data_IF_246864980047
#
_entry.id   IF_246864980047
#
_cell.length_a   1.000
_cell.length_b   1.000
_cell.length_c   1.000
_cell.angle_alpha   90.00
_cell.angle_beta   90.00
_cell.angle_gamma   90.00
#
_symmetry.space_group_name_H-M   'P 1'
#
loop_
_entity.id
_entity.type
_entity.pdbx_description
1 polymer ?
#
# COMPACT_ATOMS: atom_id res chain seq x y z
N UNK A 1 21.90 -7.67 -2.46
CA UNK A 1 21.07 -6.90 -1.32
C UNK A 1 20.94 -5.64 -1.21
N UNK A 2 19.44 -5.38 -1.40
CA UNK A 2 19.62 -3.83 -1.39
C UNK A 2 18.24 -3.60 0.21
N UNK A 3 19.02 -3.39 1.03
CA UNK A 3 18.62 -3.32 2.36
C UNK A 3 16.96 -2.34 2.18
N UNK A 4 16.03 -2.27 2.51
CA UNK A 4 14.87 -1.48 3.03
C UNK A 4 15.62 -0.51 4.25
N UNK A 5 15.63 0.73 3.61
CA UNK A 5 16.26 1.86 4.62
C UNK A 5 15.11 2.66 4.60
N UNK A 6 14.42 3.42 5.94
CA UNK A 6 13.82 4.46 6.28
C UNK A 6 14.90 5.67 6.70
N UNK A 7 14.70 6.58 6.27
CA UNK A 7 15.29 7.75 6.59
C UNK A 7 14.31 8.86 7.54
N UNK A 8 14.80 9.07 8.65
CA UNK A 8 13.21 9.85 9.43
C UNK A 8 13.55 11.73 9.02
N UNK A 9 12.48 12.26 8.90
CA UNK A 9 12.41 13.37 8.17
C UNK A 9 11.65 13.81 9.33
N UNK A 10 12.28 15.03 10.19
CA UNK A 10 11.58 15.80 11.86
C UNK A 10 10.69 16.86 10.47
N UNK A 11 9.15 16.57 10.76
CA UNK A 11 8.04 17.41 11.32
C UNK A 11 7.23 17.71 12.54
N UNK A 12 6.64 18.89 12.26
CA UNK A 12 6.12 19.30 13.67
C UNK A 12 5.07 18.49 14.36
N UNK A 13 5.49 17.81 15.41
CA UNK A 13 4.84 16.84 16.30
C UNK A 13 4.82 15.16 16.22
N UNK A 14 4.66 14.88 14.47
CA UNK A 14 5.18 13.18 14.45
C UNK A 14 6.53 13.08 13.44
N UNK A 15 6.65 11.89 13.73
CA UNK A 15 7.96 11.25 13.28
C UNK A 15 7.26 10.83 12.15
N UNK A 16 8.42 11.54 10.80
CA UNK A 16 8.01 10.79 9.23
C UNK A 16 8.89 10.00 9.16
N UNK A 17 9.14 9.05 8.03
CA UNK A 17 9.96 7.74 7.58
C UNK A 17 9.58 7.27 6.54
N UNK A 18 10.67 7.94 5.60
CA UNK A 18 10.58 7.69 4.02
C UNK A 18 11.81 6.20 3.35
N UNK A 19 11.23 5.50 3.29
CA UNK A 19 11.82 4.41 2.06
C UNK A 19 11.71 5.04 1.00
N UNK A 20 12.97 5.15 -0.16
CA UNK A 20 12.86 5.63 -1.03
C UNK A 20 13.97 4.53 -2.17
N UNK A 21 13.47 3.81 -2.53
CA UNK A 21 14.61 3.04 -2.85
C UNK A 21 15.29 3.46 -4.15
N UNK A 22 14.82 4.25 -5.08
CA UNK A 22 15.45 4.66 -6.57
C UNK A 22 15.78 3.22 -7.06
N UNK A 23 16.79 3.24 -7.65
CA UNK A 23 16.96 1.78 -8.27
C UNK A 23 17.38 0.62 -7.52
N UNK A 24 17.23 0.83 -6.02
CA UNK A 24 17.93 0.41 -4.59
C UNK A 24 16.83 -0.81 -4.42
N UNK A 25 15.72 -1.80 -5.20
CA UNK A 25 14.99 -2.38 -5.32
C UNK A 25 15.23 -3.25 -4.63
N UNK A 26 14.36 -3.56 -3.28
CA UNK A 26 14.63 -4.85 -2.76
C UNK A 26 14.96 -6.18 -2.79
N UNK A 27 14.44 -7.07 -4.22
CA UNK A 27 14.39 -7.95 -4.89
C UNK A 27 15.30 -7.96 -5.88
N UNK A 28 16.37 -8.61 -5.70
CA UNK A 28 17.74 -8.33 -6.84
C UNK A 28 17.44 -9.64 -7.91
N UNK A 29 16.70 -10.65 -7.82
CA UNK A 29 16.61 -11.91 -8.17
C UNK A 29 14.98 -12.04 -8.70
N UNK A 30 14.50 -11.97 -9.71
CA UNK A 30 13.27 -12.46 -10.02
C UNK A 30 13.13 -13.51 -10.66
N UNK A 31 11.76 -14.43 -9.94
CA UNK A 31 11.35 -15.77 -10.64
C UNK A 31 11.01 -15.55 -12.25
N UNK A 32 11.95 -16.29 -12.97
CA UNK A 32 11.95 -16.03 -14.46
C UNK A 32 10.32 -16.33 -15.37
N UNK A 33 9.31 -17.50 -13.90
CA UNK A 33 8.48 -18.00 -14.16
C UNK A 33 6.93 -16.49 -14.44
N UNK A 34 7.62 -15.30 -14.30
CA UNK A 34 6.35 -14.23 -13.84
C UNK A 34 6.75 -13.45 -15.44
N UNK A 35 7.44 -13.46 -16.43
CA UNK A 35 7.95 -13.62 -17.82
C UNK A 35 6.75 -14.30 -18.32
N UNK A 36 6.38 -15.77 -18.15
CA UNK A 36 5.88 -16.86 -18.26
C UNK A 36 4.54 -16.47 -18.93
N UNK A 37 3.77 -17.68 -19.66
CA UNK A 37 2.29 -17.86 -19.31
C UNK A 37 1.71 -18.17 -17.95
N UNK A 38 0.81 -18.03 -17.68
CA UNK A 38 0.17 -18.05 -16.01
C UNK A 38 -1.35 -19.56 -16.57
N UNK A 39 -1.48 -20.13 -15.92
CA UNK A 39 -2.71 -20.52 -15.38
C UNK A 39 -3.89 -19.77 -15.40
N UNK A 40 -5.20 -20.16 -15.95
CA UNK A 40 -6.64 -19.34 -15.94
C UNK A 40 -6.75 -18.26 -14.29
N UNK A 41 -6.12 -19.39 -13.59
CA UNK A 41 -7.14 -19.46 -12.23
C UNK A 41 -5.51 -19.46 -10.92
N UNK A 42 -5.96 -18.54 -9.63
CA UNK A 42 -4.51 -18.64 -8.77
C UNK A 42 -2.90 -17.95 -9.32
N UNK A 43 -2.78 -17.41 -10.25
CA UNK A 43 -1.61 -16.53 -10.54
C UNK A 43 -1.04 -16.00 -9.96
N UNK A 44 0.14 -14.97 -9.92
CA UNK A 44 1.10 -14.53 -9.19
C UNK A 44 -0.19 -12.98 -8.86
N UNK A 45 -0.36 -12.69 -9.62
CA UNK A 45 -1.06 -11.54 -9.92
C UNK A 45 -2.49 -11.34 -8.85
N UNK A 46 -2.85 -12.57 -9.13
CA UNK A 46 -4.24 -12.57 -8.44
C UNK A 46 -4.31 -13.10 -6.79
N UNK A 47 -3.50 -13.95 -6.38
CA UNK A 47 -2.88 -13.71 -5.04
C UNK A 47 -2.29 -12.89 -4.57
N UNK A 48 -1.33 -11.90 -4.90
CA UNK A 48 -0.55 -11.46 -4.57
C UNK A 48 -0.01 -9.67 -4.96
N UNK A 49 -1.18 -9.40 -5.93
CA UNK A 49 -0.82 -8.68 -6.74
C UNK A 49 0.87 -8.50 -7.42
N UNK A 50 1.24 -9.81 -7.68
CA UNK A 50 2.65 -9.34 -8.27
C UNK A 50 2.48 -10.16 -9.72
N UNK A 51 3.37 -9.27 -10.58
CA UNK A 51 3.37 -9.49 -11.73
C UNK A 51 4.97 -9.34 -12.64
N UNK A 52 4.64 -9.16 -13.87
CA UNK A 52 5.81 -9.06 -14.64
C UNK A 52 6.47 -7.32 -14.86
N UNK A 53 5.52 -6.36 -13.94
CA UNK A 53 5.97 -4.79 -14.62
C UNK A 53 6.48 -4.91 -13.02
N UNK A 54 5.73 -4.88 -12.01
CA UNK A 54 5.81 -4.39 -10.20
C UNK A 54 6.49 -5.65 -9.16
N UNK A 55 6.32 -6.89 -10.10
CA UNK A 55 7.35 -8.21 -9.53
C UNK A 55 7.35 -8.48 -7.99
N UNK A 56 8.18 -9.35 -7.26
CA UNK A 56 7.69 -9.56 -5.81
C UNK A 56 8.23 -8.72 -4.55
N UNK A 57 8.66 -7.39 -5.08
CA UNK A 57 8.71 -5.97 -4.27
C UNK A 57 7.54 -6.10 -3.96
N UNK A 58 6.24 -6.24 -4.42
CA UNK A 58 4.46 -5.74 -3.89
C UNK A 58 4.83 -6.91 -2.70
N UNK A 59 5.37 -8.32 -2.65
CA UNK A 59 4.62 -8.64 -1.35
C UNK A 59 5.50 -8.92 -0.32
N UNK A 60 7.09 -7.93 -0.78
CA UNK A 60 7.51 -7.71 0.63
C UNK A 60 6.60 -5.98 0.67
N UNK A 61 6.33 -5.42 0.47
CA UNK A 61 5.93 -3.91 0.42
C UNK A 61 4.32 -4.15 1.52
N UNK A 62 3.51 -5.51 1.01
CA UNK A 62 2.06 -5.65 1.76
C UNK A 62 2.12 -6.52 2.89
N UNK A 63 3.75 -7.20 3.31
CA UNK A 63 4.54 -7.90 4.05
C UNK A 63 4.96 -7.14 5.46
N UNK A 64 5.80 -5.93 4.76
CA UNK A 64 5.93 -4.96 5.76
C UNK A 64 4.75 -4.05 6.27
N UNK A 65 3.97 -3.65 5.32
CA UNK A 65 2.91 -2.85 6.04
C UNK A 65 1.55 -3.55 7.18
N UNK A 66 1.43 -5.02 6.59
CA UNK A 66 0.87 -5.69 7.66
C UNK A 66 1.16 -5.61 8.52
N UNK A 67 2.79 -6.31 8.79
CA UNK A 67 3.18 -6.52 10.59
C UNK A 67 3.61 -5.32 10.91
N UNK A 68 4.16 -4.09 10.17
CA UNK A 68 4.25 -3.06 10.92
C UNK A 68 2.77 -2.42 11.88
N UNK A 69 1.49 -2.85 11.16
CA UNK A 69 0.06 -2.28 11.55
C UNK A 69 -0.30 -3.43 12.40
N UNK A 70 0.58 -4.37 13.25
CA UNK A 70 -0.08 -5.68 13.96
C UNK A 70 -1.17 -5.18 15.23
N UNK A 71 -2.23 -5.55 15.16
CA UNK A 71 -3.01 -5.08 16.41
C UNK A 71 -3.98 -4.09 16.22
N UNK A 72 -3.59 -3.19 15.35
CA UNK A 72 -4.24 -1.83 14.77
C UNK A 72 -5.61 -2.40 13.29
N UNK A 73 -6.59 -1.61 13.76
CA UNK A 73 -7.63 -1.72 12.68
C UNK A 73 -7.02 -0.70 11.71
N UNK A 74 -7.43 -1.62 10.41
CA UNK A 74 -6.68 -0.79 9.22
C UNK A 74 -7.90 -0.55 8.32
N UNK A 75 -7.21 0.90 7.72
CA UNK A 75 -8.67 1.37 6.85
C UNK A 75 -7.58 1.86 5.51
N UNK A 76 -7.60 1.61 4.30
CA UNK A 76 -7.22 2.05 2.65
C UNK A 76 -8.31 3.20 1.98
N UNK A 77 -7.08 4.04 1.35
CA UNK A 77 -7.90 4.53 0.57
C UNK A 77 -6.78 4.38 -0.83
N UNK A 78 -7.19 3.93 -1.38
CA UNK A 78 -6.57 3.31 -2.87
C UNK A 78 -6.85 4.91 -3.81
N UNK A 79 -6.27 5.58 -4.35
CA UNK A 79 -6.08 6.33 -5.02
C UNK A 79 -6.61 7.14 -6.34
N UNK A 80 -7.39 7.51 -6.16
CA UNK A 80 -8.30 7.58 -7.85
C UNK A 80 -9.27 6.68 -8.01
N UNK A 81 -9.06 5.41 -7.19
CA UNK A 81 -9.94 3.69 -8.31
C UNK A 81 -10.99 3.36 -6.92
N UNK A 82 -11.59 4.52 -6.10
CA UNK A 82 -12.65 3.62 -5.31
C UNK A 82 -13.74 2.75 -6.13
N UNK A 83 -13.86 3.49 -7.12
CA UNK A 83 -15.25 2.18 -8.02
C UNK A 83 -14.60 0.86 -8.30
N UNK A 84 -13.03 0.99 -8.57
CA UNK A 84 -12.77 0.00 -8.98
C UNK A 84 -12.02 -0.72 -7.83
N UNK A 85 -11.61 -0.49 -6.47
CA UNK A 85 -11.73 -1.11 -4.94
C UNK A 85 -13.08 -1.29 -4.62
N UNK A 86 -14.31 -0.63 -4.69
CA UNK A 86 -15.73 -1.41 -4.20
C UNK A 86 -15.74 -2.43 -5.15
N UNK A 87 -15.40 -2.65 -6.04
CA UNK A 87 -15.82 -3.84 -6.93
C UNK A 87 -14.69 -5.24 -6.41
N UNK A 88 -13.70 -4.76 -6.30
CA UNK A 88 -12.86 -5.84 -5.74
C UNK A 88 -13.01 -6.45 -4.43
N UNK A 89 -13.36 -5.59 -3.90
CA UNK A 89 -13.25 -5.68 -2.05
C UNK A 89 -14.90 -6.14 -1.62
N UNK A 90 -15.66 -6.03 -2.73
CA UNK A 90 -17.00 -6.96 -2.76
C UNK A 90 -18.16 -5.54 -0.99
N UNK A 91 -17.53 -4.72 -0.91
CA UNK A 91 -18.14 -3.79 -0.39
C UNK A 91 -17.65 -2.08 -0.54
N UNK A 92 -18.92 -1.22 0.08
CA UNK A 92 -19.22 -0.24 -0.01
C UNK A 92 -18.05 0.44 1.06
N UNK A 93 -17.42 1.82 0.19
CA UNK A 93 -16.68 2.18 1.07
C UNK A 93 -17.01 3.13 2.03
N UNK A 94 -16.54 4.18 3.06
CA UNK A 94 -16.80 5.31 3.76
C UNK A 94 -16.24 6.48 3.20
N UNK A 95 -17.05 7.18 2.50
CA UNK A 95 -16.65 8.37 0.98
C UNK A 95 -16.41 9.38 2.23
N UNK A 96 -15.70 10.14 2.26
CA UNK A 96 -14.45 10.97 2.45
C UNK A 96 -14.03 12.00 1.39
N UNK A 97 -13.76 13.48 1.90
CA UNK A 97 -13.53 14.75 1.49
C UNK A 97 -12.14 14.62 0.96
N UNK A 98 -11.01 13.78 1.72
CA UNK A 98 -9.62 14.26 1.50
C UNK A 98 -9.01 13.15 1.01
N UNK A 99 -8.13 12.91 0.73
CA UNK A 99 -6.87 11.83 0.58
C UNK A 99 -5.51 12.27 0.52
N UNK A 100 -4.71 11.15 0.46
CA UNK A 100 -3.35 11.90 0.62
C UNK A 100 -3.10 11.52 -0.66
N UNK A 101 -1.53 12.30 -1.05
CA UNK A 101 -0.96 12.50 -2.19
C UNK A 101 0.64 12.45 -2.19
N UNK A 102 0.99 11.83 -2.61
CA UNK A 102 2.66 11.02 -2.74
C UNK A 102 3.15 11.06 -4.17
N UNK A 103 3.70 12.19 -4.98
CA UNK A 103 3.83 12.33 -6.16
C UNK A 103 4.84 11.12 -6.74
N UNK A 104 4.52 10.18 -7.23
CA UNK A 104 5.54 8.78 -7.83
C UNK A 104 6.95 9.51 -8.64
N UNK A 105 6.87 10.42 -9.45
CA UNK A 105 7.48 11.12 -10.02
C UNK A 105 9.19 11.87 -9.69
N UNK A 106 8.18 11.99 -8.16
CA UNK A 106 9.68 13.25 -7.36
C UNK A 106 10.65 11.97 -6.68
N UNK A 107 11.75 12.83 -6.70
CA UNK A 107 12.78 11.65 -6.01
C UNK A 107 13.34 12.52 -4.62
N UNK A 108 12.59 12.90 -3.97
CA UNK A 108 13.07 13.15 -2.71
C UNK A 108 11.88 13.41 -2.12
N UNK A 109 11.94 13.19 -0.67
CA UNK A 109 10.92 13.18 0.58
C UNK A 109 10.63 14.30 0.76
N UNK A 110 10.67 15.43 0.28
CA UNK A 110 10.10 16.79 0.51
C UNK A 110 9.06 16.99 -0.52
N UNK A 111 9.96 16.60 -1.89
CA UNK A 111 8.96 17.16 -3.48
C UNK A 111 7.85 16.58 -3.33
N UNK A 112 8.25 15.04 -2.87
CA UNK A 112 7.22 13.78 -3.34
C UNK A 112 5.88 13.64 -2.21
N UNK A 113 5.96 14.24 -0.80
CA UNK A 113 4.89 14.44 -0.27
C UNK A 113 4.07 15.46 0.49
N UNK A 114 3.11 15.47 -1.12
CA UNK A 114 1.93 16.39 -1.51
C UNK A 114 1.26 16.61 0.21
N UNK A 115 1.05 16.01 1.14
CA UNK A 115 0.27 15.70 2.03
C UNK A 115 -0.98 15.55 1.66
N UNK A 116 -2.55 15.72 3.15
CA UNK A 116 -3.81 15.90 1.85
C UNK A 116 -4.12 16.48 0.71
N UNK A 117 -4.99 15.76 -0.06
CA UNK A 117 -5.84 16.71 -1.25
C UNK A 117 -6.93 16.57 -1.36
N UNK A 118 -8.13 17.69 -1.83
CA UNK A 118 -9.52 17.05 -2.05
C UNK A 118 -9.71 15.73 -2.79
N UNK A 119 -10.45 14.56 -2.21
CA UNK A 119 -10.85 13.50 -2.35
C UNK A 119 -11.16 13.92 -3.90
N UNK A 120 -10.82 12.53 -5.06
CA UNK A 120 -11.06 12.46 -6.49
C UNK A 120 -11.34 11.21 -6.93
N UNK A 121 -11.87 10.69 -7.48
CA UNK A 121 -12.49 9.10 -7.95
C UNK A 121 -12.20 9.04 -9.31
N UNK A 122 -11.51 8.42 -10.52
CA UNK A 122 -11.17 8.15 -11.93
C UNK A 122 -12.66 7.87 -12.13
N UNK A 123 -13.48 8.48 -13.11
CA UNK A 123 -14.60 8.18 -13.85
C UNK A 123 -14.18 7.04 -15.17
N UNK A 124 -14.84 6.35 -15.02
CA UNK A 124 -14.77 5.37 -16.07
C UNK A 124 -15.79 5.80 -17.10
N UNK A 125 -14.83 6.10 -18.46
CA UNK A 125 -15.23 6.46 -19.81
C UNK A 125 -16.40 5.24 -20.22
N UNK A 126 -15.50 4.35 -20.13
CA UNK A 126 -17.11 2.97 -20.82
C UNK A 126 -16.89 1.81 -20.23
N UNK A 127 -18.12 1.19 -19.17
CA UNK A 127 -19.50 1.99 -19.64
C UNK A 127 -19.36 3.18 -19.29
N UNK A 128 -20.33 4.34 -19.54
CA UNK A 128 -20.63 5.34 -19.42
C UNK A 128 -20.58 5.46 -17.54
N UNK A 129 -20.05 6.52 -17.09
CA UNK A 129 -20.81 6.24 -15.59
C UNK A 129 -22.04 6.94 -15.20
N UNK A 130 -22.39 6.09 -14.03
CA UNK A 130 -23.65 6.02 -13.49
C UNK A 130 -23.79 7.86 -12.66
N UNK A 131 -24.66 7.88 -12.30
CA UNK A 131 -25.08 9.50 -11.69
C UNK A 131 -24.61 9.61 -10.58
N UNK A 132 -24.49 7.98 -9.72
CA UNK A 132 -23.68 8.45 -8.20
C UNK A 132 -22.69 8.34 -8.57
N UNK A 133 -21.72 7.86 -9.49
CA UNK A 133 -20.20 7.71 -9.51
C UNK A 133 -19.83 9.25 -9.94
N UNK A 134 -20.51 10.09 -10.96
CA UNK A 134 -20.37 11.69 -10.91
C UNK A 134 -20.86 12.39 -9.94
N UNK A 135 -21.26 12.03 -9.35
CA UNK A 135 -22.47 12.68 -8.02
C UNK A 135 -21.34 12.48 -6.98
N UNK A 136 -20.54 11.36 -7.00
CA UNK A 136 -19.25 11.35 -5.75
C UNK A 136 -17.79 11.64 -6.41
N UNK A 137 -17.53 11.91 -7.67
CA UNK A 137 -16.38 12.45 -8.82
C UNK A 137 -15.40 12.90 -7.56
N UNK A 138 -15.77 13.81 -6.61
CA UNK A 138 -14.92 14.62 -6.21
C UNK A 138 -14.70 14.30 -4.60
N UNK A 139 -15.00 12.74 -4.38
CA UNK A 139 -14.92 12.22 -2.89
C UNK A 139 -13.83 10.96 -3.22
N UNK A 140 -13.32 10.30 -2.02
CA UNK A 140 -12.53 9.33 -2.11
C UNK A 140 -13.05 8.63 -1.60
N UNK A 141 -12.69 6.90 -1.58
CA UNK A 141 -13.45 5.91 -0.70
C UNK A 141 -12.35 5.43 0.73
N UNK A 142 -12.43 5.45 1.85
CA UNK A 142 -11.91 4.69 2.52
C UNK A 142 -12.28 3.24 3.04
N UNK A 143 -11.76 2.27 2.78
CA UNK A 143 -12.41 0.79 2.81
C UNK A 143 -11.43 0.25 4.52
N UNK A 144 -12.57 -0.76 5.06
CA UNK A 144 -11.94 -1.22 6.04
C UNK A 144 -10.89 -2.61 5.47
N UNK A 145 -9.98 -2.64 6.09
CA UNK A 145 -8.89 -3.74 5.95
C UNK A 145 -9.02 -4.48 7.08
N UNK A 146 -9.84 -5.86 6.62
CA UNK A 146 -9.55 -7.23 7.58
C UNK A 146 -8.76 -8.24 7.78
N UNK A 147 -8.23 -8.73 6.79
CA UNK A 147 -7.31 -9.33 6.30
C UNK A 147 -6.09 -8.96 5.39
N UNK A 148 -5.14 -9.49 5.43
CA UNK A 148 -4.50 -9.44 4.18
C UNK A 148 -4.72 -9.56 2.73
N UNK A 149 -5.45 -10.20 2.72
CA UNK A 149 -6.04 -10.39 1.16
C UNK A 149 -6.57 -9.15 1.04
N UNK A 150 -7.78 -8.49 1.95
CA UNK A 150 -8.09 -7.07 1.58
C UNK A 150 -6.87 -6.00 1.34
N UNK A 151 -5.71 -6.16 1.91
CA UNK A 151 -4.81 -5.27 1.19
C UNK A 151 -4.73 -5.36 0.43
N UNK A 152 -4.23 -6.62 -0.56
CA UNK A 152 -3.75 -7.40 -1.76
C UNK A 152 -5.30 -7.20 -2.83
N UNK A 153 -6.34 -7.04 -2.82
CA UNK A 153 -7.24 -6.91 -3.34
C UNK A 153 -7.86 -5.11 -3.59
N UNK A 154 -7.42 -4.12 -2.77
CA UNK A 154 -7.19 -2.90 -2.87
C UNK A 154 -5.84 -2.43 -3.39
N UNK A 155 -5.03 -3.22 -3.70
CA UNK A 155 -4.29 -2.97 -4.66
C UNK A 155 -4.44 -3.24 -5.60
N UNK A 156 -4.92 -4.57 -5.96
CA UNK A 156 -5.55 -4.64 -7.35
C UNK A 156 -6.26 -3.41 -8.10
N UNK A 157 -7.40 -2.69 -7.48
CA UNK A 157 -7.83 -1.73 -8.06
C UNK A 157 -6.85 -0.58 -8.78
N UNK A 158 -5.86 -0.29 -8.04
CA UNK A 158 -4.89 0.60 -8.01
C UNK A 158 -3.52 0.36 -9.25
N UNK A 159 -3.16 -1.07 -9.18
CA UNK A 159 -2.33 -1.60 -9.86
C UNK A 159 -2.05 -1.54 -11.73
N UNK A 160 -2.87 -1.06 -12.22
CA UNK A 160 -3.04 -0.70 -13.86
C UNK A 160 -2.82 0.67 -14.52
N UNK A 161 -2.06 2.03 -13.56
CA UNK A 161 -1.76 3.20 -14.25
C UNK A 161 -0.49 2.94 -13.99
N UNK A 162 0.39 4.07 -14.29
CA UNK A 162 1.54 4.55 -14.79
C UNK A 162 1.94 4.48 -13.01
N UNK A 163 1.41 4.62 -11.97
CA UNK A 163 1.76 4.68 -10.96
C UNK A 163 0.42 4.08 -10.19
N UNK A 164 0.76 3.18 -8.75
CA UNK A 164 0.17 3.02 -7.53
C UNK A 164 0.02 3.60 -6.63
N UNK A 165 -0.96 4.24 -5.92
CA UNK A 165 -1.17 5.08 -4.69
C UNK A 165 -2.31 4.33 -3.98
N UNK A 166 -1.45 4.17 -2.64
CA UNK A 166 -2.38 3.49 -1.49
C UNK A 166 -2.26 4.09 -0.16
N UNK A 167 -2.85 4.94 0.26
CA UNK A 167 -2.40 5.24 1.49
C UNK A 167 -3.89 4.12 2.85
N UNK A 168 -2.96 3.76 3.71
CA UNK A 168 -3.59 3.31 4.93
C UNK A 168 -2.99 3.84 6.25
N UNK A 169 -4.52 3.83 6.90
CA UNK A 169 -4.58 4.22 8.20
C UNK A 169 -4.41 3.25 9.24
N UNK A 170 -3.80 2.69 10.58
CA UNK A 170 -3.64 2.08 11.14
C UNK A 170 -4.09 2.75 12.52
N UNK A 171 -5.36 2.13 13.21
CA UNK A 171 -5.46 3.53 14.42
C UNK A 171 -6.08 2.17 15.28
N UNK A 172 -6.12 2.36 16.65
CA UNK A 172 -6.14 1.49 17.51
C UNK A 172 -8.04 0.87 17.18
N UNK A 173 -7.77 -0.49 17.52
CA UNK A 173 -9.72 -0.74 17.26
C UNK A 173 -10.79 0.12 18.03
N UNK A 174 -11.86 0.19 17.52
CA UNK A 174 -12.98 0.91 18.43
C UNK A 174 -13.88 2.12 17.10
N UNK A 175 -15.43 2.18 17.17
CA UNK A 175 -16.08 2.40 16.62
C UNK A 175 -16.19 3.95 16.56
N UNK A 176 -15.37 4.25 17.86
CA UNK A 176 -14.91 5.78 18.26
C UNK A 176 -14.07 6.57 17.34
N UNK A 177 -12.93 5.65 17.07
CA UNK A 177 -11.66 6.04 16.78
C UNK A 177 -11.88 6.05 15.31
N UNK A 178 -12.92 4.92 14.61
CA UNK A 178 -13.38 5.16 12.75
C UNK A 178 -14.27 6.51 12.65
N UNK A 179 -14.67 7.06 13.78
CA UNK A 179 -15.86 7.97 13.49
C UNK A 179 -14.91 9.53 13.91
N UNK A 180 -13.94 9.39 14.25
CA UNK A 180 -12.88 10.54 14.98
C UNK A 180 -11.89 10.32 13.61
N UNK A 181 -11.34 9.47 12.40
CA UNK A 181 -11.07 9.26 11.63
C UNK A 181 -11.86 9.55 10.28
N UNK A 182 -12.74 9.47 10.18
CA UNK A 182 -13.94 9.61 9.07
C UNK A 182 -14.37 11.35 9.38
N UNK A 183 -14.36 11.57 10.54
CA UNK A 183 -14.57 12.93 10.86
C UNK A 183 -14.03 14.03 10.41
N UNK A 184 -12.58 13.59 10.22
CA UNK A 184 -11.11 14.27 10.25
C UNK A 184 -11.02 14.11 8.15
N UNK A 185 -11.41 13.48 8.03
CA UNK A 185 -11.36 13.25 6.50
C UNK A 185 -12.46 13.75 5.89
N UNK A 186 -13.69 14.04 6.63
CA UNK A 186 -14.81 14.60 6.32
C UNK A 186 -15.06 16.12 6.12
N UNK A 187 -13.84 16.45 6.65
CA UNK A 187 -13.97 17.91 7.72
C UNK A 187 -13.83 18.98 6.62
N UNK A 188 -14.24 20.45 6.47
CA UNK A 188 -14.16 21.05 5.09
C UNK A 188 -12.96 21.96 5.29
N UNK A 189 -12.02 21.49 6.31
CA UNK A 189 -10.64 22.01 6.05
C UNK A 189 -9.73 20.95 5.93
N UNK A 190 -8.80 21.09 5.45
CA UNK A 190 -7.37 19.98 5.06
C UNK A 190 -7.21 19.56 6.37
N UNK A 191 -7.11 18.29 6.57
CA UNK A 191 -6.52 18.03 7.87
C UNK A 191 -5.03 17.73 7.65
N UNK A 192 -4.42 18.02 9.13
CA UNK A 192 -3.26 17.74 9.50
C UNK A 192 -2.94 16.22 9.90
N UNK A 193 -2.20 15.84 9.19
CA UNK A 193 -1.39 14.33 9.71
C UNK A 193 -1.82 14.01 11.13
N UNK A 194 -0.65 14.86 11.31
CA UNK A 194 -0.69 14.20 13.52
C UNK A 194 -2.30 14.51 14.11
N UNK A 195 -3.50 14.93 13.65
CA UNK A 195 -4.67 15.44 14.52
C UNK A 195 -5.46 14.01 13.71
N UNK A 196 -5.05 13.32 12.88
CA UNK A 196 -5.64 12.41 12.17
C UNK A 196 -5.07 11.19 13.06
N UNK A 197 -3.99 10.88 13.18
CA UNK A 197 -3.39 9.71 13.42
C UNK A 197 -3.40 9.70 15.04
N UNK A 198 -3.79 10.69 15.36
CA UNK A 198 -3.33 11.11 17.46
C UNK A 198 -2.48 10.19 18.18
N UNK A 199 -2.71 9.63 18.82
CA UNK A 199 -0.70 9.37 19.84
C UNK A 199 -0.80 8.14 19.16
N UNK A 200 -1.83 7.34 18.64
CA UNK A 200 -1.25 5.70 18.47
C UNK A 200 -1.47 5.35 16.88
N UNK A 201 -1.80 6.00 16.35
CA UNK A 201 -2.18 5.65 14.46
C UNK A 201 -0.97 5.43 14.41
N UNK A 202 -0.79 4.79 13.18
CA UNK A 202 0.28 4.94 12.40
C UNK A 202 -0.44 4.98 10.76
N UNK A 203 0.13 5.95 10.25
CA UNK A 203 -0.14 6.52 8.92
C UNK A 203 1.05 5.57 7.68
N UNK A 204 0.43 4.84 7.05
CA UNK A 204 1.29 4.65 5.63
C UNK A 204 0.75 5.11 4.64
N UNK A 205 1.96 5.32 3.84
CA UNK A 205 1.67 5.07 1.95
C UNK A 205 2.08 4.62 1.43
N UNK A 206 1.89 3.59 0.42
CA UNK A 206 2.45 2.91 -0.54
C UNK A 206 2.42 3.52 -2.06
N UNK A 207 3.50 3.81 -2.42
CA UNK A 207 3.53 4.35 -4.35
C UNK A 207 4.16 2.84 -4.87
N UNK A 208 3.84 2.58 -5.67
CA UNK A 208 4.44 1.47 -6.39
C UNK A 208 4.71 2.03 -7.94
N UNK A 209 5.82 2.21 -8.34
CA UNK A 209 6.22 3.21 -10.11
C UNK A 209 6.18 1.90 -11.09
N UNK A 210 5.18 2.43 -11.53
CA UNK A 210 4.90 1.00 -12.69
C UNK A 210 5.88 1.07 -14.56
N UNK A 211 5.86 2.88 -14.86
CA UNK A 211 6.30 3.53 -15.57
C UNK A 211 7.79 4.19 -15.78
N UNK A 212 7.81 4.53 -16.77
CA UNK A 212 9.54 5.31 -16.91
C UNK A 212 9.12 6.44 -16.06
N UNK A 213 10.14 6.79 -14.59
CA UNK A 213 10.45 8.04 -14.29
C UNK A 213 9.18 8.15 -13.28
N UNK A 214 8.60 7.06 -12.93
CA UNK A 214 7.54 6.82 -11.61
C UNK A 214 8.47 5.60 -10.68
N UNK A 215 8.77 6.21 -9.31
CA UNK A 215 9.85 5.34 -8.04
C UNK A 215 8.42 4.46 -7.70
N UNK A 216 9.15 3.80 -6.54
CA UNK A 216 8.45 3.02 -5.46
C UNK A 216 8.51 4.24 -4.09
N UNK A 217 7.91 4.02 -3.54
CA UNK A 217 7.82 4.56 -2.04
C UNK A 217 7.16 3.72 -0.95
N UNK A 218 7.85 4.02 0.69
CA UNK A 218 7.05 3.65 1.69
C UNK A 218 7.00 5.32 2.04
N UNK A 219 5.67 5.69 2.29
CA UNK A 219 5.92 6.92 3.78
C UNK A 219 5.29 6.15 5.16
N UNK A 220 5.99 6.46 6.02
CA UNK A 220 5.69 6.01 7.61
C UNK A 220 5.50 6.90 8.22
N UNK A 221 3.95 7.92 8.74
CA UNK A 221 3.87 8.73 10.16
C UNK A 221 3.20 8.12 11.41
N UNK A 222 3.68 8.80 12.33
CA UNK A 222 3.23 8.49 13.70
C UNK A 222 3.68 9.20 14.76
N UNK A 223 3.03 9.51 15.72
CA UNK A 223 3.54 10.44 16.81
C UNK A 223 4.27 9.73 17.83
N UNK A 224 4.63 8.29 17.37
CA UNK A 224 5.52 7.63 17.85
C UNK A 224 6.83 7.68 17.74
N UNK A 225 8.10 7.04 17.77
CA UNK A 225 9.09 7.19 17.16
C UNK A 225 9.34 5.81 16.60
N UNK A 226 9.12 5.57 15.51
CA UNK A 226 8.66 3.77 14.69
C UNK A 226 10.34 3.50 14.43
N UNK A 227 11.28 4.14 14.86
CA UNK A 227 12.97 3.80 13.96
C UNK A 227 13.38 2.25 14.27
N UNK A 228 13.34 1.90 15.52
CA UNK A 228 13.53 0.87 15.81
C UNK A 228 12.39 -0.34 15.48
N UNK A 229 11.72 -0.40 15.54
CA UNK A 229 10.28 -1.46 14.89
C UNK A 229 10.95 -1.47 13.71
N UNK A 230 10.68 -0.26 12.33
CA UNK A 230 11.33 0.01 11.04
C UNK A 230 12.36 -0.56 10.63
N UNK A 231 13.51 -0.59 11.75
CA UNK A 231 14.51 -0.48 11.69
C UNK A 231 14.94 -2.75 11.57
N UNK A 232 14.31 -2.87 12.27
CA UNK A 232 13.95 -4.17 13.03
C UNK A 232 13.21 -5.22 11.96
N UNK A 233 11.97 -4.53 11.05
CA UNK A 233 10.92 -4.90 10.61
C UNK A 233 11.89 -5.78 9.22
N UNK A 234 12.60 -4.06 8.52
CA UNK A 234 13.82 -4.06 7.68
C UNK A 234 14.82 -5.22 6.98
N UNK A 235 15.19 -5.23 8.25
CA UNK A 235 16.36 -6.60 8.42
C UNK A 235 15.81 -7.65 8.07
N UNK A 236 14.43 -8.53 8.83
CA UNK A 236 13.88 -9.42 8.68
C UNK A 236 12.94 -9.34 7.64
N UNK A 237 13.02 -8.83 6.86
CA UNK A 237 12.65 -8.57 5.19
C UNK A 237 13.75 -8.58 4.15
N UNK A 238 15.01 -8.52 4.69
CA UNK A 238 16.33 -8.34 3.83
C UNK A 238 16.48 -9.83 4.23
N UNK A 239 16.55 -10.38 5.51
CA UNK A 239 16.98 -11.66 5.69
C UNK A 239 15.74 -13.28 4.57
N UNK A 240 14.55 -12.39 4.61
CA UNK A 240 13.57 -13.01 4.00
C UNK A 240 13.76 -13.38 2.52
N UNK A 241 14.40 -12.29 2.15
CA UNK A 241 14.34 -11.76 0.76
C UNK A 241 15.43 -12.90 -0.05
N UNK A 242 16.98 -12.47 1.38
CA UNK A 242 18.11 -13.23 0.95
C UNK A 242 17.91 -14.78 0.91
N UNK A 243 16.40 -15.53 1.67
CA UNK A 243 16.16 -16.74 1.52
C UNK A 243 15.41 -17.14 0.24
N UNK A 244 14.56 -16.17 -0.10
CA UNK A 244 14.02 -16.75 -1.32
C UNK A 244 14.65 -16.71 -2.41
N UNK A 245 15.40 -15.85 -2.45
CA UNK A 245 16.39 -15.22 -3.79
C UNK A 245 17.57 -16.96 -4.18
N UNK A 246 17.80 -17.39 -2.54
CA UNK A 246 18.78 -18.59 -2.68
C UNK A 246 18.28 -19.21 -3.20
N UNK A 247 16.70 -19.75 -3.07
CA UNK A 247 15.60 -20.79 -3.53
C UNK A 247 15.39 -20.55 -4.17
N UNK A 248 15.45 -20.04 -5.88
CA UNK A 248 14.64 -19.40 -6.44
C UNK A 248 14.96 -20.34 -8.12
N UNK A 249 15.71 -20.75 -7.94
CA UNK A 249 15.78 -22.02 -8.82
C UNK A 249 15.63 -23.13 -8.65
N UNK A 250 14.95 -23.07 -7.59
CA UNK A 250 13.70 -24.22 -7.12
C UNK A 250 12.61 -24.61 -7.27
N UNK A 251 12.00 -23.32 -7.82
CA UNK A 251 10.67 -22.74 -8.10
C UNK A 251 10.66 -23.04 -9.63
N UNK A 252 9.64 -24.16 -9.97
CA UNK A 252 9.21 -24.48 -11.17
C UNK A 252 8.20 -24.28 -11.35
N UNK A 253 7.12 -23.73 -11.12
CA UNK A 253 5.46 -23.43 -11.18
C UNK A 253 4.78 -22.54 -10.57
N UNK A 254 4.03 -22.21 -11.22
CA UNK A 254 3.01 -20.92 -10.65
C UNK A 254 2.86 -21.33 -8.93
N UNK A 255 2.44 -22.71 -8.57
CA UNK A 255 2.43 -23.58 -7.32
C UNK A 255 3.50 -23.48 -6.45
N UNK A 256 4.74 -23.91 -7.36
CA UNK A 256 6.05 -23.25 -6.43
C UNK A 256 6.24 -22.17 -5.61
N UNK A 257 6.06 -20.79 -6.76
CA UNK A 257 5.86 -19.62 -6.34
C UNK A 257 4.49 -19.14 -5.41
N UNK A 258 3.81 -19.15 -5.56
CA UNK A 258 2.74 -19.04 -4.53
C UNK A 258 2.63 -19.58 -3.35
N UNK A 259 3.37 -20.90 -2.96
CA UNK A 259 3.52 -21.52 -1.96
C UNK A 259 5.18 -20.44 -1.15
N UNK A 260 5.73 -20.12 -1.97
CA UNK A 260 6.97 -19.20 -1.57
C UNK A 260 6.40 -18.04 -1.34
N UNK A 261 5.60 -17.21 -1.27
CA UNK A 261 5.27 -15.99 -1.60
C UNK A 261 4.81 -15.13 0.28
N UNK A 262 4.40 -16.57 1.18
CA UNK A 262 3.99 -16.13 2.26
C UNK A 262 5.25 -15.63 3.32
N UNK A 263 6.52 -16.68 2.91
CA UNK A 263 7.75 -16.92 3.21
C UNK A 263 8.55 -15.09 3.04
N UNK A 264 8.29 -14.47 1.61
CA UNK A 264 8.54 -13.38 0.78
C UNK A 264 7.96 -12.26 1.97
N UNK A 265 6.55 -12.31 1.72
CA UNK A 265 5.88 -11.55 2.51
C UNK A 265 6.43 -11.42 3.94
N UNK A 266 6.40 -12.64 5.09
CA UNK A 266 6.52 -12.84 6.36
C UNK A 266 5.28 -13.41 6.88
N UNK A 267 4.21 -13.29 6.48
CA UNK A 267 2.60 -13.40 6.22
C UNK A 267 1.77 -14.11 5.41
N UNK A 268 0.56 -14.72 6.29
CA UNK A 268 -0.20 -15.85 5.56
C UNK A 268 -1.33 -14.93 4.80
N UNK A 269 -1.65 -14.81 3.55
CA UNK A 269 -3.05 -14.33 2.53
C UNK A 269 -3.93 -14.51 3.70
N UNK A 270 -4.18 -15.38 4.18
CA UNK A 270 -5.32 -15.58 4.79
C UNK A 270 -5.39 -16.09 6.60
N UNK A 271 -4.68 -15.39 7.14
CA UNK A 271 -4.33 -15.47 8.50
C UNK A 271 -5.46 -13.95 8.92
N UNK A 272 -5.99 -14.23 10.12
CA UNK A 272 -7.28 -13.47 11.08
C UNK A 272 -6.10 -13.10 12.22
#
# INVERSE_FOLDING_TARGET
>A
MHPIRFEAVPRHGIHIFHYLPGDDIPVSRHWPGLFGEWPQRQTPFSEWAVNNNNMEEVAVYVGLIWRLTDGLARYAIPRYYRDDATQTLGREPIMVDWEYDVDAEQLTPLSRDNGFVPGRSALTICPQPTAWEVENASRAGLFPLATLRDLVSALHAVLFDASSEMTVFAIPPGAERLERLTAALRGPVRPALGDVLEDDGIFLDLTIGSDLGNYDSIIVASSTDLLSPLTNLAADCAQRVESYEQRLDELRSVPDFLRAMPQLAGVDLDAS
#
